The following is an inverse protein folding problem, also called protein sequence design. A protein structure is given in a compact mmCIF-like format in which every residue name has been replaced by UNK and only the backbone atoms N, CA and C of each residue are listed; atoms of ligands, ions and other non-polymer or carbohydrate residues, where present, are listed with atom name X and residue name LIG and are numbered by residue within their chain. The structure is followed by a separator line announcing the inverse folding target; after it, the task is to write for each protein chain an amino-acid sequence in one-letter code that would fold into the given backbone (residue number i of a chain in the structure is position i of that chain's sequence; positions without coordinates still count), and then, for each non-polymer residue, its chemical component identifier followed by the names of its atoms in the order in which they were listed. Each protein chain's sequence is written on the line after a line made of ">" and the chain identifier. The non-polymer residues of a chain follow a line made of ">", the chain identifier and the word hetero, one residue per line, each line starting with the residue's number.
data_IF_029481159466
#
_entry.id   IF_029481159466
#
_cell.length_a   1.000
_cell.length_b   1.000
_cell.length_c   1.000
_cell.angle_alpha   90.00
_cell.angle_beta   90.00
_cell.angle_gamma   90.00
#
_symmetry.space_group_name_H-M   'P 1'
#
loop_
_entity.id
_entity.type
_entity.pdbx_description
1 polymer ?
#
# COMPACT_ATOMS: atom_id res chain seq x y z
N UNK A 1 16.40 -3.23 10.51
CA UNK A 1 16.42 -3.69 9.67
C UNK A 1 15.77 -5.08 10.41
N UNK A 2 14.06 -5.00 9.63
CA UNK A 2 13.10 -6.81 10.01
C UNK A 2 12.99 -7.19 8.26
N UNK A 3 13.31 -8.15 8.54
CA UNK A 3 13.97 -9.36 7.36
C UNK A 3 12.35 -10.43 7.38
N UNK A 4 11.46 -9.83 6.38
CA UNK A 4 10.16 -10.62 6.18
C UNK A 4 10.06 -10.31 4.81
N UNK A 5 10.92 -10.63 3.95
CA UNK A 5 11.13 -10.57 2.48
C UNK A 5 10.93 -12.40 2.18
N UNK A 6 10.58 -13.02 2.90
CA UNK A 6 10.63 -14.17 2.38
C UNK A 6 9.39 -15.20 2.66
N UNK A 7 8.50 -14.80 2.35
CA UNK A 7 7.42 -15.21 1.72
C UNK A 7 7.58 -15.87 0.35
N UNK A 8 7.16 -17.08 0.43
CA UNK A 8 8.11 -18.43 -0.20
C UNK A 8 6.82 -18.30 -1.23
N UNK A 9 5.60 -17.44 -1.07
CA UNK A 9 4.23 -17.76 -2.03
C UNK A 9 3.74 -16.32 -1.70
N UNK A 10 2.53 -15.48 -2.50
CA UNK A 10 2.07 -14.29 -1.98
C UNK A 10 0.92 -15.30 -1.17
N UNK A 11 0.30 -14.03 -0.13
CA UNK A 11 -0.47 -14.90 0.55
C UNK A 11 -2.10 -14.33 -0.07
N UNK A 12 -3.27 -15.28 0.24
CA UNK A 12 -4.46 -15.40 -0.37
C UNK A 12 -4.19 -14.94 -2.12
N UNK A 13 -3.52 -15.94 -2.96
CA UNK A 13 -3.37 -16.21 -4.29
C UNK A 13 -4.07 -16.54 -4.87
N UNK A 14 -5.32 -17.20 -4.13
CA UNK A 14 -6.47 -17.93 -5.13
C UNK A 14 -7.81 -17.64 -4.90
N UNK A 15 -8.39 -17.13 -5.91
CA UNK A 15 -9.79 -15.92 -5.60
C UNK A 15 -10.21 -15.99 -4.30
N UNK A 16 -10.34 -17.71 -4.31
CA UNK A 16 -11.44 -18.38 -2.81
C UNK A 16 -10.85 -17.71 -1.41
N UNK A 17 -8.99 -18.02 -1.40
CA UNK A 17 -8.36 -17.38 -0.06
C UNK A 17 -8.50 -15.94 0.20
N UNK A 18 -8.64 -15.35 -0.93
CA UNK A 18 -8.34 -13.44 -1.35
C UNK A 18 -10.15 -13.11 -0.62
N UNK A 19 -11.15 -13.86 -1.31
CA UNK A 19 -12.56 -13.57 -0.60
C UNK A 19 -12.64 -14.32 0.73
N UNK A 20 -12.15 -14.95 1.24
CA UNK A 20 -12.53 -15.47 2.41
C UNK A 20 -11.30 -14.35 3.39
N UNK A 21 -10.19 -13.77 3.14
CA UNK A 21 -9.75 -13.22 3.85
C UNK A 21 -10.31 -11.59 4.19
N UNK A 22 -11.05 -11.21 2.82
CA UNK A 22 -11.95 -10.01 3.16
C UNK A 22 -12.75 -10.26 3.24
N UNK A 23 -13.81 -11.29 3.63
CA UNK A 23 -14.83 -11.90 4.14
C UNK A 23 -15.12 -11.78 6.14
N UNK A 24 -13.83 -12.06 5.95
CA UNK A 24 -13.29 -12.46 7.65
C UNK A 24 -12.98 -10.85 8.17
N UNK A 25 -12.02 -10.32 7.62
CA UNK A 25 -11.70 -8.71 8.20
C UNK A 25 -13.37 -8.08 8.15
N UNK A 26 -13.93 -7.97 6.87
CA UNK A 26 -14.95 -7.31 7.44
C UNK A 26 -16.13 -7.44 8.57
N UNK A 27 -16.38 -8.97 8.61
CA UNK A 27 -16.98 -10.06 9.43
C UNK A 27 -16.99 -8.97 10.80
N UNK A 28 -15.84 -9.33 10.74
CA UNK A 28 -14.90 -8.90 12.22
C UNK A 28 -15.12 -7.46 12.79
N UNK A 29 -14.73 -6.70 11.61
CA UNK A 29 -15.18 -5.08 11.69
C UNK A 29 -16.49 -5.03 12.17
N UNK A 30 -17.80 -5.57 11.47
CA UNK A 30 -18.68 -5.50 12.24
C UNK A 30 -19.54 -6.18 13.08
N UNK A 31 -18.65 -7.29 13.40
CA UNK A 31 -18.33 -7.60 15.07
C UNK A 31 -18.46 -6.30 16.78
N UNK A 32 -17.10 -6.14 16.13
CA UNK A 32 -16.35 -5.21 17.04
C UNK A 32 -16.76 -3.35 16.63
N UNK A 33 -17.75 -3.43 15.66
CA UNK A 33 -17.72 -1.83 15.49
C UNK A 33 -17.82 -0.89 16.54
N UNK A 34 -18.14 -1.30 17.55
CA UNK A 34 -18.34 0.04 18.74
C UNK A 34 -16.74 0.04 19.35
N UNK A 35 -15.74 -0.94 19.44
CA UNK A 35 -14.38 -0.79 19.89
C UNK A 35 -13.35 -0.67 18.71
N UNK A 36 -13.71 -0.80 17.39
CA UNK A 36 -13.03 -0.26 16.13
C UNK A 36 -12.57 1.35 16.08
N UNK A 37 -13.10 2.30 16.92
CA UNK A 37 -13.03 3.47 17.08
C UNK A 37 -11.48 4.56 16.95
N UNK A 38 -10.70 3.47 17.18
CA UNK A 38 -9.06 3.88 17.40
C UNK A 38 -8.44 3.09 16.50
N UNK A 39 -8.20 1.61 15.51
CA UNK A 39 -7.69 1.53 14.47
C UNK A 39 -8.41 2.30 13.36
N UNK A 40 -9.90 2.72 12.97
CA UNK A 40 -10.61 3.48 12.50
C UNK A 40 -9.68 4.78 12.37
N UNK A 41 -9.60 5.53 13.11
CA UNK A 41 -8.86 6.47 13.20
C UNK A 41 -7.40 6.32 12.80
N UNK A 42 -6.87 5.69 12.92
CA UNK A 42 -5.46 5.59 12.75
C UNK A 42 -5.66 5.38 11.23
N UNK A 43 -6.26 4.21 10.65
CA UNK A 43 -6.77 4.54 9.18
C UNK A 43 -6.53 5.50 8.24
N UNK A 44 -7.37 6.84 9.00
CA UNK A 44 -8.02 8.01 8.50
C UNK A 44 -6.52 8.74 8.46
N UNK A 45 -5.69 8.89 9.47
CA UNK A 45 -4.17 9.76 9.63
C UNK A 45 -3.31 8.86 8.54
N UNK A 46 -3.16 7.65 8.05
CA UNK A 46 -2.47 7.10 7.42
C UNK A 46 -3.04 7.75 6.20
N UNK A 47 -4.36 7.51 5.74
CA UNK A 47 -4.68 8.09 4.42
C UNK A 47 -4.51 9.64 4.04
N UNK A 48 -4.88 10.08 5.03
CA UNK A 48 -4.42 11.76 5.19
C UNK A 48 -2.86 12.21 4.92
N UNK A 49 -2.23 11.28 5.66
CA UNK A 49 -0.40 11.53 5.06
C UNK A 49 -0.14 10.92 3.72
N UNK A 50 -0.70 9.89 3.45
CA UNK A 50 -0.64 9.12 2.12
C UNK A 50 -0.97 10.36 0.97
N UNK A 51 -2.25 11.20 0.98
CA UNK A 51 -2.61 12.27 0.17
C UNK A 51 -2.01 13.36 0.21
N UNK A 52 -1.30 13.64 1.09
CA UNK A 52 -0.33 14.95 1.32
C UNK A 52 0.69 14.58 0.83
N UNK A 53 1.20 13.39 0.46
CA UNK A 53 2.68 13.10 -0.20
C UNK A 53 2.16 12.73 -1.96
N UNK A 54 0.73 12.69 -2.17
CA UNK A 54 0.65 12.10 -3.85
C UNK A 54 0.87 12.85 -4.64
N UNK A 55 0.90 14.21 -4.55
CA UNK A 55 1.31 15.19 -5.64
C UNK A 55 2.88 15.16 -5.94
N UNK A 56 3.23 15.46 -5.11
CA UNK A 56 4.99 14.72 -4.95
C UNK A 56 5.20 13.40 -5.95
N UNK A 57 4.53 12.38 -5.56
CA UNK A 57 5.06 10.82 -6.17
C UNK A 57 4.27 10.96 -7.72
N UNK A 58 3.22 11.57 -7.67
CA UNK A 58 2.64 11.60 -9.23
C UNK A 58 3.52 12.95 -9.89
N UNK A 59 3.87 13.60 -9.90
CA UNK A 59 4.87 14.26 -10.19
C UNK A 59 6.14 13.70 -10.93
N UNK A 60 6.90 12.86 -9.92
CA UNK A 60 7.51 11.74 -10.18
C UNK A 60 7.31 11.10 -10.72
N UNK A 61 6.59 10.53 -10.85
CA UNK A 61 5.56 9.27 -11.97
C UNK A 61 5.75 10.11 -12.81
N UNK A 62 5.11 11.13 -13.47
CA UNK A 62 4.75 11.69 -14.55
C UNK A 62 6.33 12.60 -15.27
N UNK A 63 7.23 12.51 -14.41
CA UNK A 63 8.95 12.74 -14.76
C UNK A 63 9.26 11.95 -15.08
N UNK A 64 9.20 10.32 -15.03
CA UNK A 64 9.88 9.20 -15.20
C UNK A 64 9.22 8.43 -15.87
N UNK A 65 7.89 7.91 -15.39
CA UNK A 65 7.40 6.45 -15.34
C UNK A 65 7.23 6.51 -16.68
N UNK A 66 6.29 7.22 -17.97
CA UNK A 66 6.24 7.50 -19.44
C UNK A 66 7.24 6.78 -20.64
N UNK A 67 8.51 7.35 -20.22
CA UNK A 67 9.54 7.07 -20.71
C UNK A 67 10.90 6.07 -20.16
N UNK A 68 10.14 5.16 -19.11
CA UNK A 68 11.11 4.30 -18.36
C UNK A 68 10.99 2.78 -19.07
N UNK A 69 12.71 2.83 -20.14
CA UNK A 69 12.53 1.47 -20.66
C UNK A 69 12.52 0.44 -19.54
N UNK A 70 13.13 0.42 -18.44
CA UNK A 70 12.87 -0.86 -16.92
C UNK A 70 12.11 -0.32 -16.07
N UNK A 71 10.95 -0.05 -16.39
CA UNK A 71 9.38 -0.13 -15.26
C UNK A 71 9.90 -0.91 -14.49
N UNK A 72 9.49 -0.76 -13.33
CA UNK A 72 9.78 -0.77 -11.82
C UNK A 72 9.13 -2.24 -11.41
N UNK A 73 7.34 -1.45 -12.13
CA UNK A 73 6.43 -1.83 -12.11
C UNK A 73 6.30 -3.42 -12.98
N UNK A 74 6.88 -3.30 -14.28
CA UNK A 74 7.43 -4.76 -14.74
C UNK A 74 8.28 -5.72 -14.18
N UNK A 75 8.89 -5.66 -12.93
CA UNK A 75 9.80 -6.33 -12.42
C UNK A 75 9.43 -6.59 -10.58
N UNK A 76 8.41 -5.84 -10.38
CA UNK A 76 7.93 -5.71 -8.46
C UNK A 76 7.43 -6.82 -8.50
N UNK A 77 7.57 -7.68 -7.56
CA UNK A 77 6.92 -8.89 -6.70
C UNK A 77 6.42 -8.34 -5.99
N UNK A 78 5.41 -7.76 -5.90
CA UNK A 78 4.71 -7.08 -4.78
C UNK A 78 3.33 -7.81 -4.58
N UNK A 79 2.73 -8.08 -3.03
CA UNK A 79 1.49 -8.26 -2.76
C UNK A 79 0.89 -7.58 -1.70
N UNK A 80 -0.36 -7.50 -2.14
CA UNK A 80 -1.06 -6.97 -0.08
C UNK A 80 -0.84 -7.68 0.42
N UNK A 81 -0.31 -7.30 1.64
CA UNK A 81 -0.46 -7.67 2.85
C UNK A 81 -1.18 -7.46 4.32
N UNK A 82 -1.35 -8.00 5.04
CA UNK A 82 -2.55 -7.84 6.20
C UNK A 82 -3.01 -6.63 6.47
N UNK A 83 -1.66 -5.44 6.65
CA UNK A 83 -2.20 -4.43 6.95
C UNK A 83 -2.53 -3.21 5.63
N UNK A 84 -2.16 -3.71 4.59
CA UNK A 84 -3.11 -3.28 3.66
C UNK A 84 -3.94 -3.30 3.40
N UNK A 85 -4.69 -4.79 3.72
CA UNK A 85 -6.13 -4.89 4.12
C UNK A 85 -6.92 -4.30 4.71
N UNK A 86 -6.38 -3.96 6.16
CA UNK A 86 -6.65 -3.40 7.52
C UNK A 86 -6.50 -2.11 7.06
N UNK A 87 -5.81 -1.14 6.62
CA UNK A 87 -5.58 0.01 5.76
C UNK A 87 -7.30 0.13 5.03
N UNK A 88 -7.04 -0.80 3.85
CA UNK A 88 -8.36 -0.51 2.94
C UNK A 88 -9.88 -0.58 3.36
N UNK A 89 -10.16 -1.47 4.66
CA UNK A 89 -11.13 -2.14 5.50
C UNK A 89 -11.69 -0.93 6.11
N UNK A 90 -10.68 -0.80 7.29
CA UNK A 90 -10.83 0.50 7.99
C UNK A 90 -10.92 2.08 7.38
N UNK A 91 -10.55 2.28 6.20
CA UNK A 91 -10.62 3.97 5.63
C UNK A 91 -11.78 3.47 4.70
N UNK A 92 -12.48 2.39 4.54
CA UNK A 92 -13.45 2.75 3.42
C UNK A 92 -13.10 2.56 2.06
N UNK A 93 -11.84 2.18 1.80
CA UNK A 93 -11.41 1.94 0.44
C UNK A 93 -11.70 0.95 -0.63
N UNK A 94 -12.44 1.25 -2.15
CA UNK A 94 -12.61 -0.37 -2.37
C UNK A 94 -11.47 -1.15 -2.46
N UNK A 95 -11.82 -2.36 -2.05
CA UNK A 95 -10.88 -3.28 -2.37
C UNK A 95 -10.87 -4.17 -3.31
N UNK A 96 -9.29 -3.99 -4.06
CA UNK A 96 -8.93 -4.73 -5.60
C UNK A 96 -9.72 -5.93 -5.72
N UNK A 97 -10.35 -6.65 -6.32
CA UNK A 97 -11.04 -7.86 -6.75
C UNK A 97 -10.02 -9.18 -6.65
N UNK A 98 -8.97 -8.69 -6.48
CA UNK A 98 -7.82 -9.84 -6.22
C UNK A 98 -6.52 -9.57 -5.90
N UNK A 99 -5.43 -10.22 -4.95
CA UNK A 99 -4.04 -9.93 -5.38
C UNK A 99 -3.87 -9.58 -6.78
N UNK A 100 -2.38 -8.89 -5.88
CA UNK A 100 -1.37 -8.48 -7.71
C UNK A 100 -0.96 -10.00 -8.60
N UNK A 101 -0.74 -10.67 -8.00
CA UNK A 101 -0.40 -11.84 -8.65
C UNK A 101 -1.04 -12.95 -7.71
N UNK A 102 -0.93 -14.31 -8.71
CA UNK A 102 -1.44 -15.66 -8.49
C UNK A 102 -0.29 -16.07 -8.03
N UNK A 103 0.78 -16.06 -9.06
CA UNK A 103 2.06 -17.35 -8.25
C UNK A 103 3.70 -16.00 -8.53
N UNK A 104 4.53 -16.68 -8.48
CA UNK A 104 5.88 -15.86 -8.44
C UNK A 104 6.19 -16.18 -10.02
N UNK A 105 5.56 -17.06 -10.58
CA UNK A 105 6.34 -17.22 -12.33
C UNK A 105 5.58 -16.43 -13.37
N UNK A 106 4.37 -15.89 -12.38
CA UNK A 106 3.63 -14.54 -13.24
C UNK A 106 4.59 -13.16 -13.08
N UNK A 107 4.61 -13.22 -14.70
CA UNK A 107 5.77 -12.42 -14.91
C UNK A 107 5.75 -10.36 -14.45
N UNK A 108 4.47 -10.40 -14.84
CA UNK A 108 3.44 -8.89 -14.66
C UNK A 108 2.47 -8.87 -13.50
N UNK A 109 2.38 -8.30 -13.01
CA UNK A 109 1.43 -7.82 -11.73
C UNK A 109 -0.04 -7.59 -13.02
N UNK A 110 -1.18 -7.69 -12.16
CA UNK A 110 -2.51 -7.86 -13.45
C UNK A 110 -3.25 -6.43 -13.09
N UNK A 111 -2.48 -5.53 -12.70
CA UNK A 111 -2.97 -4.25 -12.53
C UNK A 111 -2.42 -3.05 -13.16
N UNK A 112 -1.14 -3.86 -13.58
CA UNK A 112 -0.25 -3.31 -14.90
C UNK A 112 -1.38 -2.46 -16.30
N UNK A 113 -1.47 -1.53 -16.24
CA UNK A 113 -1.93 -1.18 -17.67
C UNK A 113 -0.78 -0.63 -18.24
N UNK A 114 -1.39 -0.21 -19.64
CA UNK A 114 -0.14 0.03 -21.13
C UNK A 114 0.29 1.82 -20.34
N UNK A 115 -0.75 2.55 -19.52
CA UNK A 115 -0.32 3.85 -19.11
C UNK A 115 0.42 3.70 -17.50
N UNK A 116 0.63 2.84 -16.81
CA UNK A 116 0.99 2.04 -15.08
C UNK A 116 0.41 1.56 -14.85
N UNK A 117 0.07 1.95 -13.46
CA UNK A 117 -0.98 0.73 -12.54
C UNK A 117 -2.48 1.52 -12.61
N UNK A 118 -3.66 0.51 -12.75
CA UNK A 118 -4.69 0.45 -13.54
C UNK A 118 -5.57 1.18 -11.23
N UNK A 119 -4.86 0.64 -10.48
CA UNK A 119 -5.41 0.72 -9.46
C UNK A 119 -5.06 2.39 -8.84
N UNK A 120 -6.19 3.30 -7.99
CA UNK A 120 -6.39 4.60 -7.61
C UNK A 120 -5.13 4.19 -6.46
N UNK A 121 -3.98 5.30 -6.17
CA UNK A 121 -3.09 5.72 -5.61
C UNK A 121 -3.29 5.46 -4.43
N UNK A 122 -3.90 5.19 -3.45
CA UNK A 122 -4.44 4.89 -2.65
C UNK A 122 -4.82 3.82 -1.90
N UNK A 123 -5.47 2.79 -3.12
CA UNK A 123 -6.02 1.26 -3.10
C UNK A 123 -5.09 0.62 -3.66
N UNK A 124 -3.85 0.85 -4.18
CA UNK A 124 -2.50 0.12 -3.75
C UNK A 124 -1.66 -0.22 -2.89
N UNK A 125 -0.98 -1.35 -2.79
CA UNK A 125 -0.18 -1.98 -1.82
C UNK A 125 1.07 -1.20 -0.97
N UNK A 126 1.20 -1.06 0.13
CA UNK A 126 2.16 0.32 0.75
C UNK A 126 3.13 0.48 0.15
N UNK A 127 3.98 -0.81 -0.23
CA UNK A 127 5.02 -0.26 -0.93
C UNK A 127 5.20 0.10 -2.32
N UNK A 128 4.07 0.04 -3.27
CA UNK A 128 3.34 0.38 -4.28
C UNK A 128 2.94 1.77 -4.31
N UNK A 129 2.69 2.27 -3.09
CA UNK A 129 2.05 3.33 -2.71
C UNK A 129 3.12 4.61 -2.69
N UNK A 130 3.92 4.24 -2.02
CA UNK A 130 5.17 4.89 -2.21
C UNK A 130 6.68 5.29 -2.52
N UNK A 131 6.70 3.51 -3.04
CA UNK A 131 8.19 3.58 -3.47
C UNK A 131 8.40 4.36 -4.23
N UNK A 132 9.76 5.19 -4.46
CA UNK A 132 11.07 5.54 -5.45
C UNK A 132 11.98 5.21 -5.73
N UNK A 133 12.22 4.86 -7.22
CA UNK A 133 13.07 4.24 -8.12
C UNK A 133 14.43 4.79 -7.66
N UNK A 134 15.53 4.71 -8.54
CA UNK A 134 16.60 5.49 -8.10
C UNK A 134 16.55 6.94 -9.56
N UNK A 135 15.62 6.77 -10.49
CA UNK A 135 15.28 8.18 -11.31
C UNK A 135 14.85 9.20 -10.83
N UNK A 136 13.36 8.44 -10.04
CA UNK A 136 12.71 9.45 -9.04
C UNK A 136 13.27 9.76 -8.35
N UNK A 137 14.42 9.20 -7.35
CA UNK A 137 15.24 9.90 -5.96
C UNK A 137 15.98 10.79 -6.77
N UNK A 138 16.94 10.75 -8.01
CA UNK A 138 17.48 11.71 -7.99
C UNK A 138 16.86 12.97 -8.09
N UNK A 139 15.11 12.88 -8.71
CA UNK A 139 14.61 13.79 -8.59
C UNK A 139 14.18 14.88 -7.31
N UNK A 140 13.51 13.70 -6.85
CA UNK A 140 13.28 14.09 -5.05
C UNK A 140 14.39 15.04 -4.24
N UNK A 141 15.52 14.66 -4.77
CA UNK A 141 16.60 15.37 -4.00
C UNK A 141 16.81 16.34 -4.70
N UNK A 142 16.34 16.85 -5.69
CA UNK A 142 16.51 18.66 -6.43
C UNK A 142 15.80 19.59 -5.84
N UNK A 143 14.50 18.83 -4.83
CA UNK A 143 13.39 19.58 -4.33
C UNK A 143 13.91 20.16 -3.60
N UNK A 144 13.52 21.34 -2.96
CA UNK A 144 13.81 22.38 -1.61
C UNK A 144 13.74 21.41 -0.26
N UNK A 145 14.68 21.75 0.39
CA UNK A 145 15.01 21.02 1.92
C UNK A 145 14.20 20.75 2.53
N UNK A 146 13.01 21.80 3.15
CA UNK A 146 11.75 21.42 3.51
C UNK A 146 10.79 20.94 2.92
N UNK A 147 10.29 20.91 1.65
CA UNK A 147 10.07 19.85 1.30
C UNK A 147 9.75 18.24 0.96
N UNK A 148 11.45 17.96 0.86
CA UNK A 148 11.93 16.62 1.20
C UNK A 148 12.50 16.19 2.87
N UNK A 149 12.34 17.43 3.77
CA UNK A 149 12.20 16.71 4.81
C UNK A 149 10.93 16.22 5.20
N UNK A 150 9.62 17.09 4.89
CA UNK A 150 8.33 17.10 5.34
C UNK A 150 7.82 15.94 4.43
N UNK A 151 8.79 15.29 3.75
CA UNK A 151 7.76 14.20 2.61
C UNK A 151 8.42 12.98 3.18
N UNK A 152 10.10 12.86 3.80
CA UNK A 152 10.35 11.62 4.71
C UNK A 152 9.52 11.57 5.92
N UNK A 153 9.33 12.23 6.89
CA UNK A 153 8.61 12.66 8.16
C UNK A 153 7.37 12.24 8.08
N UNK A 154 6.82 12.26 6.86
CA UNK A 154 5.68 11.85 6.36
C UNK A 154 4.97 10.89 6.62
N UNK A 155 6.03 10.06 5.70
CA UNK A 155 6.61 8.63 5.41
C UNK A 155 6.95 7.84 6.45
N UNK A 156 7.65 8.34 7.13
CA UNK A 156 8.22 7.54 8.46
C UNK A 156 6.98 7.80 9.23
N UNK A 157 5.74 8.32 9.31
CA UNK A 157 4.56 8.82 10.46
C UNK A 157 3.97 7.67 10.03
N UNK A 158 3.42 7.79 8.53
CA UNK A 158 2.53 6.58 8.22
C UNK A 158 3.41 5.42 8.22
N UNK A 159 4.65 4.63 7.78
CA UNK A 159 4.87 3.45 8.25
C UNK A 159 4.45 3.03 9.89
N UNK A 160 4.85 3.76 10.80
CA UNK A 160 4.79 3.64 12.22
C UNK A 160 3.45 3.94 12.53
N UNK A 161 2.44 4.64 12.19
CA UNK A 161 0.90 4.43 12.29
C UNK A 161 0.48 3.13 12.04
N UNK A 162 0.65 2.93 10.42
CA UNK A 162 0.45 0.80 9.89
C UNK A 162 0.49 0.02 11.01
N UNK A 163 1.78 0.29 11.67
CA UNK A 163 1.75 -0.71 12.68
C UNK A 163 1.04 -0.57 14.10
N UNK A 164 0.52 0.51 14.45
CA UNK A 164 -0.33 1.01 15.45
C UNK A 164 -1.46 0.55 15.08
N UNK A 165 -2.18 0.32 13.96
CA UNK A 165 -3.27 -0.13 13.48
C UNK A 165 -3.36 -1.28 13.41
N UNK A 166 -2.71 -1.91 12.56
CA UNK A 166 -2.35 -3.40 12.93
C UNK A 166 -2.58 -3.68 14.46
N UNK A 167 -2.13 -3.55 14.97
CA UNK A 167 -1.47 -3.72 16.56
C UNK A 167 -3.02 -3.44 17.50
N UNK A 168 -3.82 -2.12 16.82
CA UNK A 168 -4.72 -2.01 17.76
C UNK A 168 -5.83 -2.65 17.64
N UNK A 169 -6.24 -2.86 16.03
CA UNK A 169 -7.35 -3.83 15.54
C UNK A 169 -6.79 -5.10 16.57
N UNK A 170 -5.83 -6.19 15.98
CA UNK A 170 -5.88 -7.24 16.97
C UNK A 170 -6.08 -7.44 18.41
N UNK A 171 -5.67 -6.29 18.98
CA UNK A 171 -6.23 -5.88 20.40
C UNK A 171 -7.93 -5.69 20.74
N UNK A 172 -8.22 -5.56 19.94
CA UNK A 172 -9.94 -5.63 19.66
C UNK A 172 -10.42 -6.64 19.53
N UNK A 173 -9.97 -7.99 18.78
CA UNK A 173 -10.58 -8.95 18.20
C UNK A 173 -9.82 -10.25 18.87
N UNK A 174 -8.92 -9.97 19.74
CA UNK A 174 -7.67 -11.36 20.34
C UNK A 174 -9.05 -10.94 22.09
#
# INVERSE_FOLDING_TARGET
>A
MSADFYLLAPPWRSPSEWDEANRTIRDLIRLYRTELDHPVKLARDIQTGLESVFPILDELCAGTCLWCPDSCCLKAKVWFDFRDLLFLHLSGQEIPPAQLMRDLKEETCRYLGHKGCTLPRISRPWVCAWYICPPQMTRLRKKAGPVREKFNQTLQGIKDTRKKMEEAFIRVIS
#
